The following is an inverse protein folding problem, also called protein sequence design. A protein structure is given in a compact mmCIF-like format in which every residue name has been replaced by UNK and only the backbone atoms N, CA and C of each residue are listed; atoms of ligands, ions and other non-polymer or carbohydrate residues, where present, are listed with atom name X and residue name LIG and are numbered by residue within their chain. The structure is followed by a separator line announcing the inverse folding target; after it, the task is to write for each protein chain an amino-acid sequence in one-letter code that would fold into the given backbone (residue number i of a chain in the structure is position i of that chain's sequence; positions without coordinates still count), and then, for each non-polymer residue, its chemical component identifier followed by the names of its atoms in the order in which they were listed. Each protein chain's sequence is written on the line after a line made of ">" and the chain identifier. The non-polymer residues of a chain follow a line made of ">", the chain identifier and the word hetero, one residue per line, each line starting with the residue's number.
data_IF_158668232988
#
_entry.id   IF_158668232988
#
_cell.length_a   1.000
_cell.length_b   1.000
_cell.length_c   1.000
_cell.angle_alpha   90.00
_cell.angle_beta   90.00
_cell.angle_gamma   90.00
#
_symmetry.space_group_name_H-M   'P 1'
#
loop_
_entity.id
_entity.type
_entity.pdbx_description
1 polymer ?
#
# COMPACT_ATOMS: atom_id res chain seq x y z
N UNK A 1 -5.00 4.97 -7.93
CA UNK A 1 -4.88 4.96 -9.30
C UNK A 1 -3.49 4.90 -9.66
N UNK A 2 -3.76 3.93 -11.13
CA UNK A 2 -2.72 3.21 -11.65
C UNK A 2 -1.31 4.76 -11.86
N UNK A 3 -0.54 4.20 -11.67
CA UNK A 3 1.04 5.39 -11.56
C UNK A 3 2.20 4.65 -12.65
N UNK A 4 2.54 5.64 -13.12
CA UNK A 4 3.79 4.90 -14.16
C UNK A 4 5.06 4.18 -13.23
N UNK A 5 5.88 3.19 -14.03
CA UNK A 5 6.42 2.53 -13.52
C UNK A 5 7.70 2.87 -13.85
N UNK A 6 7.87 4.00 -14.05
CA UNK A 6 9.16 5.09 -14.12
C UNK A 6 8.99 6.53 -13.39
N UNK A 7 8.29 6.20 -12.79
CA UNK A 7 7.55 7.55 -11.83
C UNK A 7 8.23 6.88 -10.72
N UNK A 8 9.26 7.89 -9.77
CA UNK A 8 10.34 7.55 -8.57
C UNK A 8 9.47 8.12 -7.26
N UNK A 9 8.10 8.25 -7.28
CA UNK A 9 7.40 9.19 -6.30
C UNK A 9 6.85 7.54 -5.13
N UNK A 10 6.98 6.50 -5.71
CA UNK A 10 6.68 5.11 -4.98
C UNK A 10 7.85 3.99 -4.81
N UNK A 11 7.40 3.03 -4.23
CA UNK A 11 8.57 1.93 -4.01
C UNK A 11 7.77 0.93 -5.16
N UNK A 12 6.72 1.66 -5.99
CA UNK A 12 6.23 0.46 -6.87
C UNK A 12 6.71 0.67 -8.49
N UNK A 13 8.47 0.88 -8.32
CA UNK A 13 9.35 0.81 -9.59
C UNK A 13 9.07 0.05 -10.21
N UNK A 14 9.99 0.13 -11.98
CA UNK A 14 9.76 -1.26 -12.69
C UNK A 14 10.80 -1.75 -12.30
N UNK A 15 12.33 -1.37 -11.51
CA UNK A 15 13.32 -2.04 -10.95
C UNK A 15 12.90 -2.76 -9.90
N UNK A 16 11.99 -1.76 -8.73
CA UNK A 16 11.78 -2.70 -7.85
C UNK A 16 10.55 -3.85 -7.93
N UNK A 17 9.88 -3.50 -9.04
CA UNK A 17 8.97 -4.53 -8.87
C UNK A 17 9.84 -6.11 -9.89
N UNK A 18 10.46 -5.75 -10.88
CA UNK A 18 11.17 -6.93 -11.97
C UNK A 18 11.61 -7.46 -10.75
N UNK A 19 12.74 -7.55 -9.11
CA UNK A 19 13.23 -8.75 -8.82
C UNK A 19 12.47 -9.35 -7.84
N UNK A 20 10.94 -8.91 -7.53
CA UNK A 20 10.02 -9.73 -6.39
C UNK A 20 9.67 -10.87 -6.73
N UNK A 21 9.15 -11.10 -7.73
CA UNK A 21 8.81 -12.47 -8.49
C UNK A 21 9.96 -13.61 -8.28
N UNK A 22 11.09 -13.21 -8.38
CA UNK A 22 12.32 -14.19 -8.17
C UNK A 22 12.80 -14.55 -6.71
N UNK A 23 12.23 -13.44 -5.68
CA UNK A 23 12.51 -13.38 -4.29
C UNK A 23 11.40 -14.21 -3.52
N UNK A 24 10.32 -13.79 -3.99
CA UNK A 24 8.76 -14.23 -3.70
C UNK A 24 7.70 -15.32 -4.28
N UNK A 25 8.15 -15.59 -4.97
CA UNK A 25 7.78 -16.56 -6.45
C UNK A 25 6.41 -15.25 -7.00
N UNK A 26 5.99 -16.26 -7.95
CA UNK A 26 5.49 -15.83 -8.70
C UNK A 26 3.71 -16.26 -9.56
N UNK A 27 2.40 -15.79 -9.27
CA UNK A 27 2.28 -14.46 -8.77
C UNK A 27 2.68 -14.24 -7.26
N UNK A 28 2.45 -12.46 -7.26
CA UNK A 28 2.66 -12.14 -6.25
C UNK A 28 1.72 -11.06 -6.15
N UNK A 29 1.64 -10.57 -5.04
CA UNK A 29 0.93 -9.56 -4.55
C UNK A 29 1.62 -8.15 -4.08
N UNK A 30 2.05 -6.80 -4.35
CA UNK A 30 3.25 -6.15 -3.47
C UNK A 30 2.25 -4.92 -3.35
N UNK A 31 2.57 -4.20 -1.82
CA UNK A 31 1.66 -3.71 -1.66
C UNK A 31 2.99 -2.11 -1.05
N UNK A 32 2.33 -0.59 -1.35
CA UNK A 32 3.45 0.31 -0.91
C UNK A 32 2.69 0.85 0.05
N UNK A 33 3.08 1.22 1.63
CA UNK A 33 2.78 1.42 2.75
C UNK A 33 2.63 3.12 2.47
N UNK A 34 3.66 3.90 1.81
CA UNK A 34 3.26 5.27 2.11
C UNK A 34 1.93 5.66 1.42
N UNK A 35 1.50 5.02 0.17
CA UNK A 35 0.71 5.34 -0.71
C UNK A 35 -0.80 4.89 0.32
N UNK A 36 -0.98 3.83 1.21
CA UNK A 36 -1.85 3.71 2.25
C UNK A 36 -2.06 4.98 3.10
N UNK A 37 -0.93 5.38 3.87
CA UNK A 37 -0.61 6.52 4.31
C UNK A 37 -0.93 7.34 4.32
N UNK A 38 -1.01 7.95 2.24
CA UNK A 38 -1.26 9.69 1.89
C UNK A 38 -2.88 9.25 1.61
N UNK A 39 -3.39 8.15 1.57
CA UNK A 39 -4.72 8.00 1.83
C UNK A 39 -5.22 7.81 2.48
N UNK A 40 -4.59 7.84 3.86
CA UNK A 40 -5.68 7.92 5.19
C UNK A 40 -5.61 9.45 5.24
N UNK A 41 -4.38 10.26 5.29
CA UNK A 41 -4.11 11.74 5.75
C UNK A 41 -4.91 12.27 4.79
N UNK A 42 -5.52 12.05 3.33
CA UNK A 42 -6.51 13.30 3.18
C UNK A 42 -8.05 12.98 3.82
N UNK A 43 -8.26 11.62 4.33
CA UNK A 43 -9.28 11.74 5.64
C UNK A 43 -9.19 12.40 6.73
N UNK A 44 -8.42 13.33 7.17
CA UNK A 44 -7.78 13.64 8.36
C UNK A 44 -8.91 14.17 8.94
N UNK A 45 -10.06 14.74 8.26
CA UNK A 45 -10.90 15.95 8.64
C UNK A 45 -12.02 15.03 9.28
N UNK A 46 -12.16 14.03 9.54
CA UNK A 46 -13.30 13.05 9.89
C UNK A 46 -13.06 12.41 10.85
N UNK A 47 -13.98 12.29 12.42
CA UNK A 47 -13.67 12.29 13.46
C UNK A 47 -12.71 10.91 13.78
N UNK A 48 -13.39 9.62 12.73
CA UNK A 48 -13.05 8.30 12.81
C UNK A 48 -12.96 7.52 11.18
N UNK A 49 -11.95 7.04 10.74
CA UNK A 49 -11.96 6.49 9.72
C UNK A 49 -11.88 4.98 10.20
N UNK A 50 -12.92 4.25 9.85
CA UNK A 50 -12.78 3.18 9.94
C UNK A 50 -12.98 1.96 8.90
N UNK A 51 -11.81 1.47 8.54
CA UNK A 51 -11.01 0.83 6.98
C UNK A 51 -12.17 -0.18 7.39
N UNK A 52 -12.79 -0.39 6.20
CA UNK A 52 -13.53 -2.05 5.61
C UNK A 52 -12.81 -3.08 5.23
N UNK A 53 -12.04 -3.71 6.15
CA UNK A 53 -10.82 -4.96 6.09
C UNK A 53 -11.22 -6.12 5.17
N UNK A 54 -12.53 -5.92 4.56
CA UNK A 54 -12.66 -6.89 3.50
C UNK A 54 -12.04 -6.44 2.38
N UNK A 55 -11.47 -5.46 2.14
CA UNK A 55 -10.51 -4.64 0.80
C UNK A 55 -9.52 -5.20 0.53
N UNK A 56 -8.97 -5.38 1.82
CA UNK A 56 -7.68 -6.26 1.82
C UNK A 56 -7.49 -6.38 3.45
N UNK A 57 -7.47 -7.94 3.96
CA UNK A 57 -7.46 -8.52 4.94
C UNK A 57 -6.12 -8.56 5.53
N UNK A 58 -4.89 -8.67 4.98
CA UNK A 58 -4.02 -9.03 5.89
C UNK A 58 -3.53 -8.19 6.61
N UNK A 59 -3.53 -9.19 8.08
CA UNK A 59 -3.38 -8.73 9.32
C UNK A 59 -1.72 -6.90 9.42
N UNK A 60 -1.10 -6.79 8.74
CA UNK A 60 -0.04 -5.99 8.54
C UNK A 60 -0.45 -5.20 8.02
N UNK A 61 -1.16 -4.86 7.02
CA UNK A 61 -1.98 -3.75 6.22
C UNK A 61 -2.97 -3.20 7.87
N UNK A 62 -3.67 -3.90 8.22
CA UNK A 62 -4.58 -3.80 9.79
C UNK A 62 -3.69 -3.28 10.45
N UNK A 63 -2.85 -3.61 10.59
CA UNK A 63 -1.46 -2.88 11.58
C UNK A 63 -0.78 -1.51 11.05
N UNK A 64 -1.10 -1.13 9.93
CA UNK A 64 -0.85 0.02 9.40
C UNK A 64 -1.85 0.87 9.67
N UNK A 65 -3.09 0.69 9.33
CA UNK A 65 -4.24 1.26 9.17
C UNK A 65 -4.32 1.51 11.25
N UNK A 66 -3.82 0.67 11.69
CA UNK A 66 -4.27 0.84 13.61
C UNK A 66 -3.00 1.96 13.94
N UNK A 67 -2.04 1.91 12.99
CA UNK A 67 -1.18 2.90 13.40
C UNK A 67 -1.14 3.79 13.14
N UNK A 68 -2.37 4.78 12.17
CA UNK A 68 -2.61 5.61 11.87
C UNK A 68 -3.80 6.27 12.35
N UNK A 69 -4.28 5.81 13.72
CA UNK A 69 -5.35 6.29 14.54
C UNK A 69 -6.31 5.38 14.30
#
# INVERSE_FOLDING_TARGET
>A
MPHSLYATDTDLTADNLLRLPAEFGCPVWIYDAQIIRRQIAQLSQFDVVRFAQKACSNIHILRLMREQG
#
